data_IF_176675880312
#
_entry.id   IF_176675880312
#
_cell.length_a   1.000
_cell.length_b   1.000
_cell.length_c   1.000
_cell.angle_alpha   90.00
_cell.angle_beta   90.00
_cell.angle_gamma   90.00
#
_symmetry.space_group_name_H-M   'P 1'
#
loop_
_entity.id
_entity.type
_entity.pdbx_description
1 polymer ?
2 water ?
#
# COMPACT_ATOMS: atom_id res chain seq x y z
N UNK A 1 -10.42 -17.78 -19.40
CA UNK A 1 -9.74 -17.90 -18.13
C UNK A 1 -9.86 -16.56 -17.46
N UNK A 2 -9.06 -16.26 -16.42
CA UNK A 2 -9.14 -14.96 -15.83
C UNK A 2 -8.15 -14.11 -16.55
N UNK A 3 -8.61 -12.94 -16.94
CA UNK A 3 -7.81 -11.88 -17.54
C UNK A 3 -7.45 -10.88 -16.44
N UNK A 4 -6.18 -10.84 -16.10
CA UNK A 4 -5.71 -9.99 -15.05
C UNK A 4 -4.84 -8.93 -15.67
N UNK A 5 -5.16 -7.66 -15.43
CA UNK A 5 -4.29 -6.57 -15.82
C UNK A 5 -3.57 -5.99 -14.62
N UNK A 6 -2.43 -5.34 -14.79
CA UNK A 6 -1.72 -4.71 -13.69
C UNK A 6 -1.17 -3.36 -14.12
N UNK A 7 -1.40 -2.36 -13.27
CA UNK A 7 -0.85 -1.03 -13.47
C UNK A 7 0.27 -0.86 -12.46
N UNK A 8 1.46 -0.65 -12.99
CA UNK A 8 2.64 -0.59 -12.15
C UNK A 8 3.69 0.31 -12.78
N UNK A 9 4.76 0.57 -12.06
CA UNK A 9 5.87 1.31 -12.57
C UNK A 9 6.65 0.41 -13.48
N UNK A 10 7.50 0.91 -14.39
CA UNK A 10 8.18 0.14 -15.43
C UNK A 10 8.75 -1.17 -14.95
N UNK A 11 8.26 -2.25 -15.53
CA UNK A 11 8.72 -3.58 -15.15
C UNK A 11 10.19 -3.80 -15.54
N UNK A 12 10.77 -2.98 -16.42
CA UNK A 12 12.17 -3.18 -16.80
C UNK A 12 13.16 -2.74 -15.73
N UNK A 13 12.63 -2.03 -14.72
CA UNK A 13 13.46 -1.51 -13.65
C UNK A 13 13.23 -2.14 -12.31
N UNK A 14 12.31 -3.10 -12.14
CA UNK A 14 12.20 -3.74 -10.84
C UNK A 14 13.33 -4.74 -10.58
N UNK A 15 13.36 -5.16 -9.32
CA UNK A 15 14.35 -6.12 -8.87
C UNK A 15 13.54 -7.35 -8.57
N UNK A 16 13.73 -8.40 -9.37
CA UNK A 16 12.87 -9.57 -9.21
C UNK A 16 13.14 -10.42 -8.01
N UNK A 17 14.22 -10.22 -7.27
CA UNK A 17 14.34 -11.01 -6.05
C UNK A 17 13.69 -10.34 -4.83
N UNK A 18 13.07 -9.19 -5.06
CA UNK A 18 12.52 -8.35 -4.03
C UNK A 18 11.11 -7.85 -4.33
N UNK A 19 10.76 -7.77 -5.62
CA UNK A 19 9.53 -7.14 -5.98
C UNK A 19 8.28 -7.93 -5.69
N UNK A 20 7.35 -7.38 -4.94
CA UNK A 20 6.12 -8.13 -4.65
C UNK A 20 5.18 -8.23 -5.81
N UNK A 21 5.18 -7.26 -6.75
CA UNK A 21 4.28 -7.28 -7.89
C UNK A 21 4.68 -8.39 -8.84
N UNK A 22 5.99 -8.58 -8.98
CA UNK A 22 6.56 -9.64 -9.80
C UNK A 22 6.13 -10.98 -9.24
N UNK A 23 6.25 -11.17 -7.93
CA UNK A 23 5.84 -12.39 -7.28
C UNK A 23 4.37 -12.67 -7.52
N UNK A 24 3.52 -11.64 -7.51
CA UNK A 24 2.11 -11.76 -7.85
C UNK A 24 1.85 -12.22 -9.29
N UNK A 25 2.53 -11.63 -10.29
CA UNK A 25 2.34 -12.03 -11.66
C UNK A 25 2.82 -13.47 -11.89
N UNK A 26 3.89 -13.95 -11.22
CA UNK A 26 4.36 -15.34 -11.38
C UNK A 26 3.28 -16.30 -10.94
N UNK A 27 2.66 -16.03 -9.79
CA UNK A 27 1.55 -16.81 -9.29
C UNK A 27 0.32 -16.82 -10.21
N UNK A 28 -0.13 -15.65 -10.67
CA UNK A 28 -1.25 -15.49 -11.59
C UNK A 28 -0.94 -16.32 -12.82
N UNK A 29 0.29 -16.23 -13.32
CA UNK A 29 0.66 -17.04 -14.47
C UNK A 29 0.63 -18.56 -14.21
N UNK A 30 1.02 -18.98 -12.98
CA UNK A 30 1.02 -20.39 -12.63
C UNK A 30 -0.38 -20.97 -12.58
N UNK A 31 -1.34 -20.12 -12.28
CA UNK A 31 -2.72 -20.54 -12.25
C UNK A 31 -3.31 -20.42 -13.64
N UNK A 32 -2.53 -20.03 -14.64
CA UNK A 32 -2.98 -19.90 -16.02
C UNK A 32 -3.80 -18.65 -16.36
N UNK A 33 -3.63 -17.51 -15.65
CA UNK A 33 -4.36 -16.32 -16.01
C UNK A 33 -3.64 -15.65 -17.18
N UNK A 34 -4.40 -14.91 -17.98
CA UNK A 34 -3.80 -14.11 -19.05
C UNK A 34 -3.40 -12.79 -18.41
N UNK A 35 -2.16 -12.37 -18.59
CA UNK A 35 -1.69 -11.12 -17.96
C UNK A 35 -1.66 -9.94 -18.95
N UNK A 36 -2.14 -8.76 -18.51
CA UNK A 36 -2.10 -7.55 -19.31
C UNK A 36 -1.39 -6.47 -18.52
N UNK A 37 -0.21 -6.10 -19.02
CA UNK A 37 0.68 -5.08 -18.47
C UNK A 37 0.32 -3.64 -18.90
N UNK A 38 0.22 -2.72 -17.92
CA UNK A 38 -0.05 -1.31 -18.16
C UNK A 38 0.78 -0.42 -17.27
N UNK A 39 1.24 0.71 -17.81
CA UNK A 39 1.82 1.79 -17.01
C UNK A 39 0.74 2.89 -16.98
N UNK A 40 0.94 3.86 -16.10
CA UNK A 40 0.03 4.98 -15.94
C UNK A 40 -0.40 5.69 -17.22
N UNK A 41 0.55 6.04 -18.07
CA UNK A 41 0.26 6.69 -19.33
C UNK A 41 -0.49 5.83 -20.35
N UNK A 42 -0.70 4.53 -20.12
CA UNK A 42 -1.44 3.69 -21.04
C UNK A 42 -2.94 3.77 -20.83
N UNK A 43 -3.36 4.34 -19.69
CA UNK A 43 -4.76 4.45 -19.29
C UNK A 43 -5.35 5.70 -19.89
N UNK A 44 -6.57 5.65 -20.44
CA UNK A 44 -7.22 6.85 -20.93
C UNK A 44 -8.72 6.70 -20.91
N UNK A 45 -9.48 7.77 -21.17
CA UNK A 45 -10.94 7.75 -21.01
C UNK A 45 -11.45 8.39 -22.26
N UNK A 46 -12.29 7.73 -23.03
CA UNK A 46 -12.83 8.36 -24.22
C UNK A 46 -14.33 8.27 -23.99
N UNK A 47 -14.93 9.46 -23.93
CA UNK A 47 -16.33 9.72 -23.55
C UNK A 47 -16.85 8.84 -22.44
N UNK A 48 -16.22 8.94 -21.26
CA UNK A 48 -16.66 8.14 -20.13
C UNK A 48 -16.13 6.71 -20.11
N UNK A 49 -15.74 6.08 -21.23
CA UNK A 49 -15.21 4.73 -21.22
C UNK A 49 -13.71 4.69 -20.96
N UNK A 50 -13.42 3.84 -19.96
CA UNK A 50 -12.06 3.53 -19.52
C UNK A 50 -11.44 2.51 -20.46
N UNK A 51 -10.30 2.89 -21.04
CA UNK A 51 -9.56 2.04 -21.96
C UNK A 51 -8.07 2.15 -21.69
N UNK A 52 -7.35 1.23 -22.29
CA UNK A 52 -5.92 1.26 -22.16
C UNK A 52 -5.28 0.47 -23.26
N UNK A 53 -4.04 0.86 -23.49
CA UNK A 53 -3.13 0.12 -24.34
C UNK A 53 -2.45 -0.92 -23.43
N UNK A 54 -2.69 -2.22 -23.64
CA UNK A 54 -2.05 -3.21 -22.82
C UNK A 54 -1.08 -3.97 -23.69
N UNK A 55 -0.15 -4.63 -23.01
CA UNK A 55 0.71 -5.58 -23.66
C UNK A 55 0.43 -6.89 -22.94
N UNK A 56 0.25 -8.00 -23.68
CA UNK A 56 0.06 -9.30 -23.07
C UNK A 56 1.44 -9.72 -22.56
N UNK A 57 1.49 -10.06 -21.26
CA UNK A 57 2.77 -10.27 -20.63
C UNK A 57 3.07 -11.72 -20.26
N UNK A 58 4.36 -12.06 -20.35
CA UNK A 58 4.90 -13.35 -19.97
C UNK A 58 6.04 -13.02 -19.02
N UNK A 59 6.10 -13.61 -17.83
CA UNK A 59 7.15 -13.34 -16.84
C UNK A 59 7.90 -14.61 -16.45
N UNK A 60 9.19 -14.51 -16.15
CA UNK A 60 9.89 -15.69 -15.64
C UNK A 60 11.00 -15.26 -14.71
N UNK A 61 11.30 -16.05 -13.67
CA UNK A 61 12.35 -15.75 -12.70
C UNK A 61 13.69 -15.97 -13.40
N UNK A 62 14.18 -14.98 -14.13
CA UNK A 62 15.40 -15.11 -14.89
C UNK A 62 15.98 -13.71 -14.85
N UNK A 63 17.18 -13.53 -14.27
CA UNK A 63 17.77 -12.20 -14.05
C UNK A 63 18.28 -11.50 -15.30
N UNK A 64 18.29 -12.15 -16.48
CA UNK A 64 18.71 -11.53 -17.71
C UNK A 64 17.45 -11.06 -18.42
N UNK A 65 16.39 -11.87 -18.28
CA UNK A 65 15.14 -11.59 -18.94
C UNK A 65 13.97 -12.17 -18.15
N UNK A 66 13.33 -11.30 -17.39
CA UNK A 66 12.23 -11.71 -16.55
C UNK A 66 10.87 -11.41 -17.14
N UNK A 67 10.74 -10.81 -18.32
CA UNK A 67 9.45 -10.57 -18.94
C UNK A 67 9.59 -10.50 -20.46
N UNK A 68 8.47 -10.71 -21.16
CA UNK A 68 8.42 -10.68 -22.60
C UNK A 68 7.03 -10.20 -22.98
N UNK A 69 6.94 -9.39 -24.03
CA UNK A 69 5.61 -8.93 -24.45
C UNK A 69 5.28 -9.81 -25.60
N UNK A 70 4.09 -10.36 -25.54
CA UNK A 70 3.73 -11.35 -26.53
C UNK A 70 2.53 -10.98 -27.38
N UNK A 71 2.07 -9.75 -27.19
CA UNK A 71 0.94 -9.14 -27.87
C UNK A 71 0.78 -7.70 -27.40
N UNK A 72 0.04 -6.92 -28.18
CA UNK A 72 -0.19 -5.52 -27.92
C UNK A 72 -1.60 -5.28 -28.35
N UNK A 73 -2.40 -4.54 -27.60
CA UNK A 73 -3.77 -4.26 -27.99
C UNK A 73 -4.35 -3.06 -27.24
N UNK A 74 -5.32 -2.42 -27.84
CA UNK A 74 -6.02 -1.33 -27.22
C UNK A 74 -7.38 -1.87 -26.79
N UNK A 75 -7.70 -2.13 -25.53
CA UNK A 75 -8.99 -2.69 -25.18
C UNK A 75 -9.77 -1.85 -24.20
N UNK A 76 -11.08 -2.04 -23.99
CA UNK A 76 -11.76 -1.45 -22.86
C UNK A 76 -11.40 -2.23 -21.62
N UNK A 77 -11.06 -1.50 -20.55
CA UNK A 77 -10.68 -2.09 -19.25
C UNK A 77 -11.73 -3.00 -18.59
N UNK A 78 -12.99 -2.75 -18.97
CA UNK A 78 -14.16 -3.55 -18.64
C UNK A 78 -14.12 -4.95 -19.27
N UNK A 79 -13.18 -5.20 -20.19
CA UNK A 79 -12.87 -6.53 -20.70
C UNK A 79 -11.91 -7.30 -19.81
N UNK A 80 -11.30 -6.67 -18.78
CA UNK A 80 -10.52 -7.38 -17.81
C UNK A 80 -11.40 -7.76 -16.62
N UNK A 81 -11.09 -8.92 -16.08
CA UNK A 81 -11.81 -9.43 -14.95
C UNK A 81 -11.31 -8.72 -13.73
N UNK A 82 -9.99 -8.52 -13.61
CA UNK A 82 -9.42 -7.86 -12.44
C UNK A 82 -8.16 -7.10 -12.83
N UNK A 83 -7.99 -5.96 -12.09
CA UNK A 83 -6.83 -5.09 -12.24
C UNK A 83 -6.23 -4.78 -10.86
N UNK A 84 -4.94 -5.09 -10.79
CA UNK A 84 -4.08 -4.81 -9.66
C UNK A 84 -3.49 -3.41 -9.84
N UNK A 85 -3.96 -2.42 -9.07
CA UNK A 85 -3.34 -1.11 -9.07
C UNK A 85 -2.13 -1.22 -8.16
N UNK A 86 -0.95 -1.31 -8.73
CA UNK A 86 0.24 -1.56 -7.96
C UNK A 86 1.26 -0.46 -8.16
N UNK A 87 0.74 0.70 -8.56
CA UNK A 87 1.52 1.91 -8.76
C UNK A 87 2.14 2.41 -7.44
N UNK A 88 3.40 2.79 -7.46
CA UNK A 88 4.01 3.29 -6.25
C UNK A 88 3.63 4.71 -5.90
N UNK A 89 3.66 5.04 -4.60
CA UNK A 89 3.61 6.40 -4.12
C UNK A 89 4.66 7.38 -4.67
N UNK A 90 4.41 8.70 -4.68
CA UNK A 90 3.38 9.39 -3.92
C UNK A 90 1.95 9.28 -4.39
N UNK A 91 1.07 9.62 -3.43
CA UNK A 91 -0.35 9.66 -3.67
C UNK A 91 -0.57 11.13 -3.91
N UNK A 92 -0.67 11.41 -5.19
CA UNK A 92 -0.76 12.77 -5.64
C UNK A 92 -1.99 12.95 -6.49
N UNK A 93 -2.16 14.11 -7.15
CA UNK A 93 -3.32 14.34 -7.97
C UNK A 93 -3.26 13.44 -9.20
N UNK A 94 -2.08 13.10 -9.75
CA UNK A 94 -2.04 12.16 -10.86
C UNK A 94 -2.56 10.76 -10.56
N UNK A 95 -2.33 10.34 -9.31
CA UNK A 95 -2.76 9.06 -8.82
C UNK A 95 -4.25 9.18 -8.60
N UNK A 96 -4.75 10.31 -8.06
CA UNK A 96 -6.19 10.47 -7.90
C UNK A 96 -6.93 10.45 -9.23
N UNK A 97 -6.37 11.01 -10.33
CA UNK A 97 -6.99 10.97 -11.64
C UNK A 97 -7.08 9.56 -12.20
N UNK A 98 -6.03 8.74 -11.99
CA UNK A 98 -6.05 7.35 -12.44
C UNK A 98 -7.06 6.47 -11.76
N UNK A 99 -7.31 6.79 -10.51
CA UNK A 99 -8.33 6.17 -9.68
C UNK A 99 -9.73 6.40 -10.29
N UNK A 100 -10.01 7.56 -10.96
CA UNK A 100 -11.33 7.81 -11.57
C UNK A 100 -11.53 6.96 -12.84
N UNK A 101 -10.42 6.73 -13.60
CA UNK A 101 -10.42 5.89 -14.81
C UNK A 101 -10.69 4.42 -14.45
N UNK A 102 -9.99 3.93 -13.41
CA UNK A 102 -10.20 2.59 -12.89
C UNK A 102 -11.62 2.41 -12.35
N UNK A 103 -12.19 3.45 -11.74
CA UNK A 103 -13.53 3.41 -11.25
C UNK A 103 -14.57 3.31 -12.37
N UNK A 104 -14.26 3.79 -13.58
CA UNK A 104 -15.20 3.66 -14.69
C UNK A 104 -15.20 2.24 -15.20
N UNK A 105 -14.05 1.56 -15.20
CA UNK A 105 -14.00 0.14 -15.49
C UNK A 105 -14.71 -0.66 -14.43
N UNK A 106 -14.60 -0.23 -13.18
CA UNK A 106 -15.19 -0.93 -12.04
C UNK A 106 -16.69 -0.92 -12.12
N UNK A 107 -17.28 0.19 -12.59
CA UNK A 107 -18.73 0.31 -12.76
C UNK A 107 -19.25 -0.60 -13.84
N UNK A 108 -18.39 -0.86 -14.83
CA UNK A 108 -18.72 -1.77 -15.91
C UNK A 108 -18.33 -3.20 -15.59
N UNK A 109 -17.92 -3.51 -14.35
CA UNK A 109 -17.73 -4.90 -13.96
C UNK A 109 -16.38 -5.39 -13.47
N UNK A 110 -15.24 -4.77 -13.80
CA UNK A 110 -13.90 -5.20 -13.38
C UNK A 110 -13.67 -5.07 -11.87
N UNK A 111 -13.06 -6.07 -11.22
CA UNK A 111 -12.63 -5.97 -9.83
C UNK A 111 -11.31 -5.19 -9.82
N UNK A 112 -11.18 -4.21 -8.93
CA UNK A 112 -10.00 -3.38 -8.85
C UNK A 112 -9.46 -3.65 -7.44
N UNK A 113 -8.24 -4.16 -7.38
CA UNK A 113 -7.55 -4.38 -6.11
C UNK A 113 -6.55 -3.23 -6.05
N UNK A 114 -6.60 -2.20 -5.19
CA UNK A 114 -7.67 -2.03 -4.21
C UNK A 114 -8.67 -1.04 -4.79
N UNK A 115 -9.83 -0.96 -4.15
CA UNK A 115 -10.95 -0.22 -4.68
C UNK A 115 -10.65 1.27 -4.78
N UNK A 116 -10.88 1.90 -5.95
CA UNK A 116 -10.46 3.26 -6.21
C UNK A 116 -11.02 4.28 -5.23
N UNK A 117 -12.28 4.11 -4.78
CA UNK A 117 -12.88 5.05 -3.86
C UNK A 117 -12.17 5.01 -2.55
N UNK A 118 -11.92 3.79 -2.09
CA UNK A 118 -11.19 3.57 -0.86
C UNK A 118 -9.70 4.00 -0.90
N UNK A 119 -9.04 4.08 -2.08
CA UNK A 119 -7.69 4.58 -2.18
C UNK A 119 -7.68 6.07 -1.93
N UNK A 120 -8.74 6.74 -2.41
CA UNK A 120 -8.97 8.17 -2.17
C UNK A 120 -9.44 8.47 -0.75
N UNK A 121 -10.24 7.56 -0.17
CA UNK A 121 -10.74 7.68 1.18
C UNK A 121 -9.72 7.41 2.29
N UNK A 122 -8.78 6.50 2.04
CA UNK A 122 -7.82 6.00 3.03
C UNK A 122 -6.35 6.37 2.81
N UNK A 123 -5.97 7.55 3.23
CA UNK A 123 -4.59 8.01 3.14
C UNK A 123 -3.75 7.15 4.07
N UNK A 124 -2.54 6.71 3.70
CA UNK A 124 -1.71 5.84 4.53
C UNK A 124 -1.49 6.37 5.95
N UNK A 125 -1.22 7.68 6.10
CA UNK A 125 -1.01 8.31 7.41
C UNK A 125 -2.26 8.86 8.05
N UNK A 126 -3.21 9.58 7.41
CA UNK A 126 -4.42 10.10 8.04
C UNK A 126 -5.57 9.16 8.29
N UNK A 127 -5.54 8.01 7.67
CA UNK A 127 -6.54 6.98 7.93
C UNK A 127 -6.45 6.40 9.35
N UNK A 128 -5.29 6.50 10.03
CA UNK A 128 -5.13 5.99 11.38
C UNK A 128 -5.92 6.82 12.37
N UNK A 129 -6.36 8.02 11.97
CA UNK A 129 -7.33 8.81 12.72
C UNK A 129 -8.67 8.12 12.98
N UNK A 130 -9.02 7.09 12.20
CA UNK A 130 -10.23 6.32 12.41
C UNK A 130 -10.01 5.12 13.38
N UNK A 131 -8.77 4.89 13.87
CA UNK A 131 -8.40 3.82 14.83
C UNK A 131 -7.45 4.40 15.89
N UNK A 132 -7.97 5.46 16.50
CA UNK A 132 -7.27 6.28 17.46
C UNK A 132 -6.92 5.58 18.78
N UNK A 133 -7.64 4.53 19.13
CA UNK A 133 -7.28 3.74 20.28
C UNK A 133 -6.10 2.83 19.93
N UNK A 134 -5.74 2.64 18.64
CA UNK A 134 -4.68 1.74 18.26
C UNK A 134 -3.41 2.50 17.94
N UNK A 135 -3.44 3.84 17.87
CA UNK A 135 -2.28 4.57 17.41
C UNK A 135 -1.58 5.35 18.53
N UNK A 136 -0.35 5.86 18.32
CA UNK A 136 0.25 6.84 19.21
C UNK A 136 -0.45 8.19 19.25
N UNK A 137 -0.06 9.12 20.12
CA UNK A 137 -0.61 10.46 20.16
C UNK A 137 -0.20 11.12 18.88
N UNK A 138 -1.18 11.65 18.17
CA UNK A 138 -0.97 12.15 16.82
C UNK A 138 -1.58 13.53 16.70
N UNK A 139 -0.81 14.53 16.26
CA UNK A 139 -1.35 15.84 15.94
C UNK A 139 -1.14 16.10 14.47
N UNK A 140 -2.17 16.44 13.69
CA UNK A 140 -2.01 16.88 12.29
C UNK A 140 -2.26 18.41 12.28
N UNK A 141 -1.30 19.28 11.89
CA UNK A 141 -1.44 20.73 12.00
C UNK A 141 -0.52 21.50 11.07
N UNK A 142 -0.79 22.80 10.89
CA UNK A 142 0.03 23.68 10.08
C UNK A 142 0.87 24.61 10.92
N UNK A 143 0.62 24.68 12.22
CA UNK A 143 1.41 25.59 13.02
C UNK A 143 2.29 25.14 14.16
N UNK A 144 3.38 25.91 14.14
CA UNK A 144 4.53 25.81 14.98
C UNK A 144 4.19 25.75 16.46
N UNK A 145 3.43 26.73 16.94
CA UNK A 145 3.03 26.77 18.34
C UNK A 145 2.30 25.53 18.83
N UNK A 146 1.53 24.85 17.99
CA UNK A 146 0.85 23.64 18.40
C UNK A 146 1.84 22.49 18.44
N UNK A 147 2.80 22.46 17.51
CA UNK A 147 3.81 21.42 17.47
C UNK A 147 4.74 21.50 18.69
N UNK A 148 5.13 22.72 19.05
CA UNK A 148 5.98 23.07 20.18
C UNK A 148 5.32 22.63 21.46
N UNK A 149 4.01 22.89 21.53
CA UNK A 149 3.19 22.49 22.64
C UNK A 149 3.00 21.00 22.77
N UNK A 150 2.94 20.29 21.64
CA UNK A 150 2.80 18.85 21.67
C UNK A 150 4.13 18.29 22.19
N UNK A 151 5.21 18.96 21.83
CA UNK A 151 6.54 18.61 22.24
C UNK A 151 6.76 18.85 23.74
N UNK A 152 6.09 19.83 24.36
CA UNK A 152 6.20 20.05 25.79
C UNK A 152 5.48 18.97 26.57
N UNK A 153 4.35 18.48 26.08
CA UNK A 153 3.61 17.44 26.74
C UNK A 153 4.26 16.06 26.63
N UNK A 154 4.99 15.81 25.53
CA UNK A 154 5.49 14.47 25.29
C UNK A 154 6.99 14.29 25.36
N UNK A 155 7.70 15.43 25.28
CA UNK A 155 9.15 15.56 25.41
C UNK A 155 10.05 14.96 24.33
N UNK A 156 9.59 13.88 23.76
CA UNK A 156 10.30 13.23 22.71
C UNK A 156 9.26 12.77 21.67
N UNK A 157 9.32 13.42 20.52
CA UNK A 157 8.34 13.20 19.46
C UNK A 157 9.01 12.95 18.13
N UNK A 158 8.15 12.53 17.18
CA UNK A 158 8.43 12.22 15.76
C UNK A 158 7.69 13.21 14.87
N UNK A 159 8.33 13.96 13.96
CA UNK A 159 7.62 14.84 13.02
C UNK A 159 7.90 14.29 11.63
N UNK A 160 6.80 14.02 10.95
CA UNK A 160 6.90 13.58 9.58
C UNK A 160 6.05 14.41 8.60
N UNK A 161 6.37 14.44 7.30
CA UNK A 161 5.47 15.03 6.31
C UNK A 161 4.28 14.13 5.97
N UNK A 162 3.17 14.68 5.44
CA UNK A 162 2.04 13.84 5.08
C UNK A 162 2.14 13.17 3.71
N UNK A 163 2.70 14.02 2.84
CA UNK A 163 2.87 13.83 1.41
C UNK A 163 3.74 12.64 0.96
N UNK A 168 11.33 7.82 3.56
CA UNK A 168 10.77 8.38 4.77
C UNK A 168 11.58 9.55 5.35
N UNK A 169 10.96 10.74 5.50
CA UNK A 169 11.66 11.92 6.03
C UNK A 169 11.26 12.30 7.46
N UNK A 170 11.47 11.40 8.42
CA UNK A 170 11.06 11.64 9.79
C UNK A 170 12.18 12.24 10.62
N UNK A 171 11.80 13.23 11.41
CA UNK A 171 12.68 13.94 12.29
C UNK A 171 12.36 13.54 13.73
N UNK A 172 13.38 13.40 14.55
CA UNK A 172 13.12 13.09 15.93
C UNK A 172 13.47 14.29 16.79
N UNK A 173 12.48 14.78 17.54
CA UNK A 173 12.70 15.94 18.36
C UNK A 173 12.60 15.51 19.82
N UNK A 174 13.76 15.33 20.44
CA UNK A 174 13.80 14.94 21.83
C UNK A 174 14.35 16.11 22.63
N UNK A 175 14.20 16.05 23.95
CA UNK A 175 14.69 17.06 24.90
C UNK A 175 16.08 17.67 24.58
N UNK A 176 16.11 19.01 24.52
CA UNK A 176 17.32 19.77 24.28
C UNK A 176 17.61 20.02 22.80
N UNK A 177 16.75 19.57 21.87
CA UNK A 177 16.93 19.74 20.44
C UNK A 177 16.83 21.23 20.05
N UNK A 178 17.80 21.85 19.35
CA UNK A 178 17.76 23.25 18.98
C UNK A 178 16.91 23.59 17.74
N UNK A 179 16.41 22.54 17.10
CA UNK A 179 15.80 22.64 15.81
C UNK A 179 14.29 22.57 15.63
N UNK A 180 13.46 22.52 16.69
CA UNK A 180 12.00 22.46 16.56
C UNK A 180 11.40 23.45 15.57
N UNK A 181 11.87 24.68 15.62
CA UNK A 181 11.32 25.71 14.79
C UNK A 181 11.64 25.53 13.34
N UNK A 182 12.91 25.33 12.94
CA UNK A 182 13.21 25.17 11.54
C UNK A 182 12.60 23.91 11.00
N UNK A 183 12.50 22.80 11.76
CA UNK A 183 11.93 21.54 11.30
C UNK A 183 10.46 21.77 10.98
N UNK A 184 9.76 22.53 11.81
CA UNK A 184 8.34 22.74 11.63
C UNK A 184 8.12 23.72 10.50
N UNK A 185 9.03 24.68 10.30
CA UNK A 185 8.95 25.60 9.21
C UNK A 185 9.28 24.99 7.86
N UNK A 186 10.17 24.00 7.85
CA UNK A 186 10.53 23.26 6.65
C UNK A 186 9.40 22.29 6.30
N UNK A 187 8.88 21.51 7.27
CA UNK A 187 7.88 20.50 7.01
C UNK A 187 6.50 21.08 6.73
N UNK A 188 6.16 22.23 7.34
CA UNK A 188 4.90 22.88 7.03
C UNK A 188 5.08 23.88 5.88
N UNK A 189 6.27 24.01 5.33
CA UNK A 189 6.57 25.00 4.32
C UNK A 189 6.03 26.38 4.64
N UNK A 190 6.39 26.71 5.87
CA UNK A 190 6.14 28.00 6.49
C UNK A 190 4.69 28.24 6.82
N UNK A 191 4.07 27.20 7.35
CA UNK A 191 2.70 27.27 7.81
C UNK A 191 1.67 27.07 6.73
N UNK A 192 2.03 26.52 5.57
CA UNK A 192 1.11 26.39 4.44
C UNK A 192 0.71 24.96 4.17
N UNK A 193 1.34 23.99 4.84
CA UNK A 193 1.04 22.56 4.64
C UNK A 193 0.89 21.83 5.94
N UNK A 194 -0.04 20.89 6.03
CA UNK A 194 -0.22 20.09 7.23
C UNK A 194 0.97 19.13 7.36
N UNK A 195 1.39 18.90 8.60
CA UNK A 195 2.39 17.91 8.94
C UNK A 195 1.81 17.10 10.10
N UNK A 196 2.48 16.00 10.49
CA UNK A 196 2.05 15.11 11.53
C UNK A 196 3.13 15.00 12.59
N UNK A 197 2.74 14.99 13.87
CA UNK A 197 3.61 14.82 15.02
C UNK A 197 3.00 13.66 15.75
N UNK A 198 3.83 12.76 16.22
CA UNK A 198 3.40 11.64 17.02
C UNK A 198 4.36 11.47 18.16
N UNK A 199 4.02 10.86 19.29
CA UNK A 199 5.05 10.69 20.31
C UNK A 199 6.00 9.57 19.90
N UNK A 200 7.29 9.75 20.16
CA UNK A 200 8.26 8.69 19.90
C UNK A 200 8.01 7.42 20.72
N UNK A 201 8.10 6.32 20.00
CA UNK A 201 7.89 4.99 20.53
C UNK A 201 9.23 4.26 20.55
N UNK A 202 9.86 4.10 21.73
CA UNK A 202 11.18 3.50 21.88
C UNK A 202 11.26 2.05 21.44
N UNK A 203 10.15 1.31 21.44
CA UNK A 203 10.14 -0.06 20.97
C UNK A 203 10.39 -0.22 19.47
N UNK A 204 10.65 0.86 18.73
CA UNK A 204 11.00 0.75 17.33
C UNK A 204 12.31 -0.03 17.24
N UNK A 205 13.12 0.05 18.29
CA UNK A 205 14.37 -0.67 18.36
C UNK A 205 14.17 -2.19 18.38
N UNK A 206 12.95 -2.71 18.63
CA UNK A 206 12.65 -4.13 18.53
C UNK A 206 12.20 -4.52 17.12
N UNK A 207 11.90 -3.52 16.30
CA UNK A 207 11.48 -3.73 14.93
C UNK A 207 10.20 -2.98 14.59
N UNK A 208 10.25 -2.31 13.45
CA UNK A 208 9.09 -1.67 12.83
C UNK A 208 8.53 -2.79 11.96
N UNK A 209 7.43 -3.37 12.41
CA UNK A 209 6.87 -4.53 11.75
C UNK A 209 5.89 -4.20 10.64
N UNK A 210 6.05 -4.96 9.58
CA UNK A 210 5.20 -4.89 8.41
C UNK A 210 4.23 -6.09 8.44
N UNK A 211 2.94 -5.91 8.75
CA UNK A 211 1.98 -7.01 8.77
C UNK A 211 1.08 -6.97 7.51
N UNK A 212 0.76 -8.09 6.86
CA UNK A 212 -0.04 -8.09 5.66
C UNK A 212 -1.44 -8.61 5.99
N UNK A 213 -2.49 -8.10 5.35
CA UNK A 213 -3.87 -8.48 5.64
C UNK A 213 -4.52 -8.67 4.28
N UNK A 214 -4.83 -9.92 3.98
CA UNK A 214 -5.40 -10.31 2.70
C UNK A 214 -6.90 -10.45 2.87
N UNK A 215 -7.61 -9.42 2.48
CA UNK A 215 -9.05 -9.34 2.53
C UNK A 215 -9.62 -9.61 3.91
N UNK A 216 -9.04 -8.82 4.80
CA UNK A 216 -9.46 -8.81 6.19
C UNK A 216 -8.74 -9.84 7.04
N UNK A 217 -8.04 -10.80 6.42
CA UNK A 217 -7.35 -11.87 7.15
C UNK A 217 -5.85 -11.64 7.25
N UNK A 218 -5.33 -11.43 8.47
CA UNK A 218 -3.90 -11.34 8.70
C UNK A 218 -3.13 -12.56 8.25
N UNK A 219 -2.05 -12.28 7.51
CA UNK A 219 -1.04 -13.25 7.16
C UNK A 219 -0.31 -13.55 8.49
N UNK A 220 -0.14 -14.81 8.89
CA UNK A 220 0.37 -15.22 10.20
C UNK A 220 1.82 -14.85 10.49
N UNK A 221 2.57 -14.35 9.53
CA UNK A 221 3.98 -14.06 9.69
C UNK A 221 4.15 -12.70 9.06
N UNK A 222 4.92 -11.85 9.75
CA UNK A 222 5.20 -10.51 9.30
C UNK A 222 6.70 -10.29 9.17
N UNK A 223 7.15 -9.13 8.71
CA UNK A 223 8.58 -8.90 8.65
C UNK A 223 8.88 -7.70 9.51
N UNK A 224 9.73 -7.85 10.54
CA UNK A 224 10.16 -6.73 11.37
C UNK A 224 11.43 -6.13 10.79
N UNK A 225 11.30 -4.85 10.40
CA UNK A 225 12.39 -4.10 9.80
C UNK A 225 13.14 -3.43 10.96
N UNK A 242 16.04 -6.80 8.67
CA UNK A 242 14.82 -7.47 8.27
C UNK A 242 14.71 -8.89 8.83
N UNK A 243 13.73 -9.18 9.67
CA UNK A 243 13.63 -10.49 10.27
C UNK A 243 12.20 -10.95 10.19
N UNK A 244 11.86 -12.02 9.48
CA UNK A 244 10.53 -12.62 9.53
C UNK A 244 10.25 -13.22 10.91
N UNK A 245 9.04 -12.99 11.44
CA UNK A 245 8.61 -13.50 12.74
C UNK A 245 7.15 -13.89 12.63
N UNK A 246 6.59 -14.82 13.41
CA UNK A 246 5.14 -14.95 13.56
C UNK A 246 4.54 -13.68 14.18
N UNK A 247 3.24 -13.46 13.95
CA UNK A 247 2.58 -12.37 14.62
C UNK A 247 2.54 -12.70 16.11
N UNK A 248 2.89 -11.70 16.93
CA UNK A 248 2.74 -11.78 18.38
C UNK A 248 1.27 -11.72 18.70
N UNK A 249 0.97 -11.81 19.98
CA UNK A 249 -0.40 -11.70 20.42
C UNK A 249 -0.98 -10.33 20.10
N UNK A 250 -0.19 -9.26 20.25
CA UNK A 250 -0.65 -7.89 20.00
C UNK A 250 -0.81 -7.55 18.53
N UNK A 251 -0.03 -8.19 17.67
CA UNK A 251 -0.17 -8.05 16.23
C UNK A 251 -1.50 -8.67 15.85
N UNK A 252 -1.81 -9.91 16.28
CA UNK A 252 -3.12 -10.49 16.06
C UNK A 252 -4.28 -9.59 16.47
N UNK A 253 -4.17 -8.95 17.64
CA UNK A 253 -5.19 -8.06 18.19
C UNK A 253 -5.46 -6.85 17.30
N UNK A 254 -4.39 -6.09 17.00
CA UNK A 254 -4.45 -4.94 16.09
C UNK A 254 -5.04 -5.31 14.72
N UNK A 255 -4.44 -6.28 14.02
CA UNK A 255 -4.82 -6.71 12.68
C UNK A 255 -6.25 -7.20 12.60
N UNK A 256 -6.75 -7.93 13.60
CA UNK A 256 -8.13 -8.37 13.58
C UNK A 256 -9.07 -7.22 13.94
N UNK A 257 -8.66 -6.10 14.55
CA UNK A 257 -9.59 -5.01 14.82
C UNK A 257 -9.85 -4.20 13.53
N UNK A 258 -8.81 -3.96 12.71
CA UNK A 258 -8.89 -3.24 11.44
C UNK A 258 -9.43 -4.05 10.26
N UNK A 259 -9.24 -5.37 10.31
CA UNK A 259 -9.51 -6.25 9.19
C UNK A 259 -10.90 -6.25 8.60
N UNK A 260 -12.00 -6.35 9.36
CA UNK A 260 -13.35 -6.14 8.84
C UNK A 260 -13.63 -4.81 8.18
N UNK A 261 -12.91 -3.75 8.56
CA UNK A 261 -13.06 -2.44 7.99
C UNK A 261 -12.38 -2.47 6.63
N UNK A 262 -11.23 -3.12 6.54
CA UNK A 262 -10.52 -3.17 5.31
C UNK A 262 -11.25 -4.06 4.35
N UNK A 263 -11.91 -5.13 4.77
CA UNK A 263 -12.62 -6.00 3.88
C UNK A 263 -13.82 -5.27 3.27
N UNK A 264 -14.60 -4.55 4.09
CA UNK A 264 -15.79 -3.90 3.59
C UNK A 264 -15.52 -2.67 2.73
N UNK A 265 -14.32 -2.11 2.80
CA UNK A 265 -13.94 -0.96 1.99
C UNK A 265 -13.27 -1.39 0.71
N UNK A 266 -13.17 -2.70 0.51
CA UNK A 266 -12.54 -3.23 -0.69
C UNK A 266 -11.04 -3.08 -0.72
N UNK A 267 -10.43 -2.97 0.47
CA UNK A 267 -9.01 -2.92 0.64
C UNK A 267 -8.64 -4.40 0.84
N UNK A 268 -8.45 -5.11 -0.28
CA UNK A 268 -8.17 -6.55 -0.33
C UNK A 268 -6.72 -6.93 0.01
N UNK A 269 -5.68 -6.13 -0.20
CA UNK A 269 -4.33 -6.50 0.15
C UNK A 269 -3.75 -5.24 0.82
N UNK A 270 -3.51 -5.34 2.14
CA UNK A 270 -3.10 -4.19 2.94
C UNK A 270 -1.83 -4.46 3.76
N UNK A 271 -1.01 -3.46 3.94
CA UNK A 271 0.15 -3.56 4.78
C UNK A 271 -0.10 -2.67 5.98
N UNK A 272 0.16 -3.15 7.18
CA UNK A 272 0.02 -2.34 8.39
C UNK A 272 1.41 -2.14 8.98
N UNK A 273 1.80 -0.93 9.42
CA UNK A 273 3.08 -0.73 10.09
C UNK A 273 2.83 -0.67 11.57
N UNK A 274 3.46 -1.54 12.37
CA UNK A 274 3.23 -1.64 13.81
C UNK A 274 4.56 -1.52 14.55
N UNK A 275 4.71 -0.54 15.44
CA UNK A 275 5.91 -0.42 16.22
C UNK A 275 5.41 -0.70 17.61
N UNK A 276 5.92 -1.80 18.13
CA UNK A 276 5.49 -2.30 19.43
C UNK A 276 4.05 -2.76 19.33
N UNK A 277 3.18 -2.16 20.11
CA UNK A 277 1.75 -2.46 20.02
C UNK A 277 0.93 -1.34 19.46
N UNK A 278 1.56 -0.39 18.78
CA UNK A 278 0.86 0.73 18.19
C UNK A 278 0.94 0.65 16.68
N UNK A 279 -0.23 0.93 16.10
CA UNK A 279 -0.44 1.08 14.66
C UNK A 279 0.02 2.48 14.26
N UNK A 280 0.98 2.55 13.35
CA UNK A 280 1.52 3.81 12.89
C UNK A 280 1.11 4.22 11.46
N UNK A 281 0.77 3.28 10.59
CA UNK A 281 0.57 3.55 9.17
C UNK A 281 -0.20 2.45 8.44
N UNK A 282 -0.97 2.77 7.42
CA UNK A 282 -1.72 1.77 6.69
C UNK A 282 -1.43 1.93 5.18
N UNK A 283 -0.63 1.03 4.62
CA UNK A 283 -0.30 1.07 3.22
C UNK A 283 -1.44 0.37 2.51
N UNK A 284 -2.08 1.16 1.65
CA UNK A 284 -3.24 0.80 0.85
C UNK A 284 -2.90 0.83 -0.63
N UNK A 285 -1.76 1.36 -1.07
CA UNK A 285 -1.48 1.44 -2.49
C UNK A 285 -0.58 0.30 -2.96
N UNK A 286 0.67 0.18 -2.53
CA UNK A 286 1.50 -0.88 -3.03
C UNK A 286 2.25 -1.57 -1.89
N UNK A 287 1.58 -2.33 -0.99
CA UNK A 287 2.25 -3.11 0.07
C UNK A 287 3.13 -4.23 -0.45
N UNK A 288 4.31 -4.25 0.11
CA UNK A 288 5.33 -5.21 -0.26
C UNK A 288 5.68 -6.17 0.91
N UNK A 289 6.89 -6.76 0.87
CA UNK A 289 7.49 -7.68 1.81
C UNK A 289 7.00 -9.11 1.64
N UNK A 290 6.36 -9.42 0.50
CA UNK A 290 5.91 -10.79 0.21
C UNK A 290 7.11 -11.76 0.11
N UNK A 291 8.12 -11.38 -0.66
CA UNK A 291 9.25 -12.25 -0.92
C UNK A 291 9.96 -12.64 0.36
N UNK A 292 10.24 -11.71 1.27
CA UNK A 292 10.97 -12.00 2.51
C UNK A 292 10.22 -12.91 3.51
N UNK A 293 8.89 -12.86 3.56
CA UNK A 293 8.13 -13.75 4.44
C UNK A 293 7.96 -15.13 3.78
N UNK A 294 7.90 -15.27 2.44
CA UNK A 294 7.69 -16.57 1.79
C UNK A 294 8.88 -17.51 1.72
N UNK A 295 10.01 -16.81 1.84
CA UNK A 295 11.34 -17.41 1.90
C UNK A 295 11.68 -18.10 3.21
N UNK A 296 10.96 -17.81 4.29
CA UNK A 296 11.21 -18.35 5.62
C UNK A 296 10.09 -19.23 6.11
N UNK A 297 8.88 -18.84 5.81
CA UNK A 297 7.76 -19.57 6.31
C UNK A 297 7.03 -20.26 5.18
N UNK A 298 6.27 -21.28 5.57
CA UNK A 298 5.44 -22.02 4.65
C UNK A 298 4.06 -21.33 4.56
N UNK A 299 4.09 -20.21 3.84
CA UNK A 299 2.90 -19.47 3.55
C UNK A 299 3.08 -19.01 2.12
N UNK A 300 1.99 -19.05 1.32
CA UNK A 300 2.00 -18.47 0.00
C UNK A 300 1.04 -17.29 0.12
N UNK A 301 1.63 -16.12 0.34
CA UNK A 301 0.86 -14.88 0.43
C UNK A 301 0.21 -14.59 -0.93
N UNK A 302 0.90 -14.76 -2.06
CA UNK A 302 0.31 -14.51 -3.35
C UNK A 302 -0.80 -15.48 -3.68
N UNK A 303 -0.67 -16.67 -3.10
CA UNK A 303 -1.70 -17.68 -3.24
C UNK A 303 -2.91 -17.24 -2.44
N UNK A 304 -2.70 -16.68 -1.26
CA UNK A 304 -3.80 -16.20 -0.46
C UNK A 304 -4.58 -15.10 -1.19
N UNK A 305 -3.80 -14.24 -1.86
CA UNK A 305 -4.30 -13.10 -2.61
C UNK A 305 -5.13 -13.54 -3.80
N UNK A 306 -4.57 -14.42 -4.66
CA UNK A 306 -5.30 -14.87 -5.83
C UNK A 306 -6.53 -15.67 -5.42
N UNK A 307 -6.46 -16.33 -4.25
CA UNK A 307 -7.60 -17.06 -3.72
C UNK A 307 -8.68 -16.09 -3.32
N UNK A 308 -8.30 -14.96 -2.74
CA UNK A 308 -9.25 -13.93 -2.36
C UNK A 308 -9.85 -13.30 -3.62
N UNK A 309 -9.06 -13.03 -4.68
CA UNK A 309 -9.59 -12.46 -5.94
C UNK A 309 -10.60 -13.39 -6.60
N UNK A 310 -10.27 -14.69 -6.64
CA UNK A 310 -11.13 -15.72 -7.17
C UNK A 310 -12.43 -15.84 -6.41
N UNK A 311 -12.41 -15.71 -5.08
CA UNK A 311 -13.66 -15.67 -4.32
C UNK A 311 -14.45 -14.44 -4.72
N UNK A 312 -13.88 -13.23 -4.62
CA UNK A 312 -14.56 -11.98 -5.00
C UNK A 312 -15.20 -11.99 -6.40
N UNK A 313 -14.55 -12.66 -7.34
CA UNK A 313 -15.02 -12.75 -8.71
C UNK A 313 -16.20 -13.69 -8.87
N UNK A 314 -16.25 -14.80 -8.12
CA UNK A 314 -17.35 -15.77 -8.27
C UNK A 314 -18.21 -15.43 -7.06
N UNK A 315 -18.78 -14.23 -7.09
CA UNK A 315 -19.54 -13.75 -5.98
C UNK A 315 -20.44 -12.68 -6.56
N UNK A 316 -19.81 -11.57 -6.93
CA UNK A 316 -20.54 -10.44 -7.45
C UNK A 316 -20.49 -10.41 -8.99
#
# INVERSE_FOLDING_TARGET
MIKLGIVMDPIANINIKKDSSFAMLLEAQRRGYELHYMEMGDLYLINGEARAHTRTLNVKQNYEEWFSFVGEQDLPLADLDVILMRKDPPFDTEFIYATYILERAEEKGTLIVNKPQSLRDCNEKLFTAWFSDLTPETLVTRNKAQLKAFWEKHSDIILKPLDGMGGASIFRVKEGDPNLGVIAETLTEHGTRYCMAQNYLPAIKDGDKRVLVVDGEPVPYCLARIPQGGETRGNLAAGGRGEPRPLTESDWKIARQIGPTLKEKGLIFVGLDIIGDRLTEINVTSPTCIREIEAEFPVSITGMLMDAIEARLQQQ
#
